data_IF_528526938751
#
_entry.id   IF_528526938751
#
_cell.length_a   1.000
_cell.length_b   1.000
_cell.length_c   1.000
_cell.angle_alpha   90.00
_cell.angle_beta   90.00
_cell.angle_gamma   90.00
#
_symmetry.space_group_name_H-M   'P 1'
#
loop_
_entity.id
_entity.type
_entity.pdbx_description
1 polymer ?
#
# COMPACT_ATOMS: atom_id res chain seq x y z
N UNK A 1 9.09 29.99 23.08
CA UNK A 1 10.09 29.12 22.21
C UNK A 1 11.14 28.04 23.08
N UNK A 2 10.71 27.40 22.66
CA UNK A 2 11.17 25.90 23.03
C UNK A 2 11.49 25.31 21.75
N UNK A 3 12.69 25.44 21.32
CA UNK A 3 12.86 24.08 20.26
C UNK A 3 13.37 22.79 20.61
N UNK A 4 12.07 22.42 20.74
CA UNK A 4 12.79 20.75 21.09
C UNK A 4 13.78 19.88 19.79
N UNK A 5 14.54 20.04 20.01
CA UNK A 5 15.74 19.08 19.01
C UNK A 5 15.22 17.86 19.37
N UNK A 6 14.27 17.18 18.03
CA UNK A 6 14.13 15.82 17.85
C UNK A 6 15.85 15.39 17.54
N UNK A 7 16.37 14.53 18.49
CA UNK A 7 17.83 14.18 18.31
C UNK A 7 17.76 12.98 17.46
N UNK A 8 17.58 13.09 16.11
CA UNK A 8 17.67 11.98 15.61
C UNK A 8 18.89 10.32 16.06
N UNK A 9 17.99 9.82 16.32
CA UNK A 9 19.23 8.85 17.13
C UNK A 9 20.33 8.71 15.76
N UNK A 10 21.69 8.40 16.27
CA UNK A 10 22.54 7.95 15.24
C UNK A 10 22.47 6.94 14.71
N UNK A 11 22.01 6.46 13.34
CA UNK A 11 22.28 5.53 12.57
C UNK A 11 23.64 4.40 13.16
N UNK A 12 23.26 3.86 13.55
CA UNK A 12 24.54 2.70 14.25
C UNK A 12 25.56 2.78 13.14
N UNK A 13 26.33 3.28 13.26
CA UNK A 13 27.96 2.92 12.41
C UNK A 13 27.97 1.78 12.25
N UNK A 14 27.78 1.52 10.41
CA UNK A 14 28.45 0.09 10.34
C UNK A 14 29.88 -0.30 10.65
N UNK A 15 30.11 -0.71 11.85
CA UNK A 15 30.95 -1.34 11.78
C UNK A 15 31.69 -2.60 11.25
N UNK A 16 32.35 -2.22 10.34
CA UNK A 16 33.17 -3.45 9.24
C UNK A 16 33.02 -3.14 7.63
N UNK A 17 33.99 -3.58 6.97
CA UNK A 17 34.09 -3.70 5.61
C UNK A 17 33.11 -3.34 5.03
N UNK A 18 33.20 -1.78 4.05
CA UNK A 18 32.08 -1.81 3.06
C UNK A 18 30.94 -2.53 3.10
N UNK A 19 30.12 -2.13 4.02
CA UNK A 19 29.10 -2.89 4.19
C UNK A 19 28.69 -4.24 3.67
N UNK A 20 29.60 -5.24 3.70
CA UNK A 20 29.78 -6.58 3.72
C UNK A 20 29.22 -7.36 5.23
N UNK A 21 28.47 -8.55 5.35
CA UNK A 21 28.63 -8.81 6.73
C UNK A 21 29.08 -10.05 6.59
N UNK A 22 29.77 -10.37 7.06
CA UNK A 22 30.47 -11.91 6.99
C UNK A 22 29.55 -12.89 7.81
N UNK A 23 28.53 -12.71 8.36
CA UNK A 23 28.05 -13.65 8.81
C UNK A 23 26.61 -13.88 7.98
N UNK A 24 26.81 -13.45 7.03
CA UNK A 24 25.43 -13.55 5.73
C UNK A 24 26.26 -14.16 4.79
N UNK A 25 27.38 -14.64 4.76
CA UNK A 25 28.07 -15.35 3.48
C UNK A 25 27.97 -17.34 4.24
N UNK A 26 27.42 -17.94 2.96
CA UNK A 26 27.69 -19.55 3.52
C UNK A 26 28.40 -19.83 2.85
N UNK A 27 30.03 -20.35 3.72
CA UNK A 27 31.25 -20.94 3.82
C UNK A 27 31.30 -22.28 3.06
N UNK A 28 29.97 -22.45 3.07
CA UNK A 28 29.87 -24.39 3.01
C UNK A 28 29.58 -24.19 1.24
N UNK A 29 29.11 -23.44 0.39
CA UNK A 29 28.93 -23.05 -1.04
C UNK A 29 30.06 -22.79 -1.38
N UNK A 30 30.17 -23.49 -2.52
CA UNK A 30 31.47 -23.29 -3.30
C UNK A 30 31.14 -21.93 -4.36
N UNK A 31 31.76 -20.75 -4.18
CA UNK A 31 31.44 -19.70 -5.29
C UNK A 31 32.05 -20.03 -6.19
N UNK A 32 32.60 -20.57 -6.93
CA UNK A 32 32.93 -21.14 -8.32
C UNK A 32 31.53 -21.88 -8.95
N UNK A 33 30.76 -22.41 -7.85
CA UNK A 33 29.35 -22.91 -8.23
C UNK A 33 28.56 -22.35 -7.67
N UNK A 34 28.13 -21.62 -7.03
CA UNK A 34 26.98 -21.39 -6.50
C UNK A 34 27.37 -19.77 -5.75
N UNK A 35 27.40 -18.70 -5.94
CA UNK A 35 27.70 -17.53 -5.86
C UNK A 35 26.64 -16.86 -4.80
N UNK A 36 25.30 -17.05 -5.29
CA UNK A 36 24.35 -16.70 -4.34
C UNK A 36 24.32 -17.31 -3.15
N UNK A 37 24.18 -18.57 -3.08
CA UNK A 37 23.99 -19.55 -2.24
C UNK A 37 25.29 -19.31 -1.09
N UNK A 38 26.45 -18.78 -1.44
CA UNK A 38 27.93 -18.30 -1.04
C UNK A 38 27.81 -16.87 -0.42
N UNK A 39 27.35 -16.07 -1.04
CA UNK A 39 26.86 -14.61 -0.68
C UNK A 39 26.07 -14.54 0.17
N UNK A 40 24.81 -15.31 -0.09
CA UNK A 40 23.21 -14.94 0.78
C UNK A 40 23.26 -15.89 1.77
N UNK A 41 23.61 -17.17 1.61
CA UNK A 41 23.25 -18.47 2.10
C UNK A 41 23.05 -18.07 3.83
N UNK A 42 23.89 -17.26 4.55
CA UNK A 42 23.79 -17.14 5.54
C UNK A 42 22.55 -16.53 6.12
N UNK A 43 22.47 -15.11 5.35
CA UNK A 43 21.41 -14.39 5.53
C UNK A 43 19.98 -15.12 5.51
N UNK A 44 20.20 -15.65 4.35
CA UNK A 44 18.23 -16.70 3.80
C UNK A 44 18.20 -17.23 5.03
N UNK A 45 19.41 -18.26 5.66
CA UNK A 45 18.91 -19.46 6.87
C UNK A 45 18.57 -18.37 8.17
N UNK A 46 18.92 -16.77 8.33
CA UNK A 46 18.55 -16.26 9.35
C UNK A 46 17.16 -15.59 9.09
N UNK A 47 16.38 -15.35 8.19
CA UNK A 47 15.54 -14.64 7.45
C UNK A 47 14.62 -15.18 6.58
N UNK A 48 13.84 -16.61 7.12
CA UNK A 48 13.29 -17.69 6.19
C UNK A 48 12.03 -17.28 5.84
N UNK A 49 11.64 -17.12 4.34
CA UNK A 49 10.77 -16.47 3.59
C UNK A 49 9.28 -17.00 4.60
N UNK A 50 8.52 -16.41 4.73
CA UNK A 50 7.06 -16.59 5.47
C UNK A 50 6.19 -16.79 4.74
N UNK A 51 5.22 -17.19 5.14
CA UNK A 51 3.49 -17.01 4.61
C UNK A 51 3.30 -15.77 3.71
N UNK A 52 3.53 -14.36 4.27
CA UNK A 52 3.00 -13.20 3.99
C UNK A 52 4.02 -12.85 2.61
N UNK A 53 5.17 -13.51 2.17
CA UNK A 53 5.75 -12.84 1.47
C UNK A 53 6.06 -13.75 0.52
N UNK A 54 5.77 -13.20 -1.14
CA UNK A 54 6.91 -14.43 -1.93
C UNK A 54 8.22 -14.10 -2.07
N UNK A 55 8.66 -13.16 -1.75
CA UNK A 55 10.39 -12.78 -1.56
C UNK A 55 10.51 -11.89 -0.41
N UNK A 56 11.79 -11.82 0.15
CA UNK A 56 12.03 -11.61 1.39
C UNK A 56 13.82 -10.81 1.00
N UNK A 57 13.71 -9.44 1.63
CA UNK A 57 14.81 -9.05 0.81
C UNK A 57 15.40 -7.43 1.95
N UNK A 58 16.74 -7.25 2.16
CA UNK A 58 16.75 -6.37 2.65
C UNK A 58 16.29 -4.80 2.25
N UNK A 59 15.43 -4.69 1.37
CA UNK A 59 14.34 -3.42 1.32
C UNK A 59 13.36 -3.68 1.48
N UNK A 60 13.13 -5.33 1.75
CA UNK A 60 11.40 -5.35 2.47
C UNK A 60 11.65 -5.41 4.38
N UNK A 61 13.06 -5.51 4.63
CA UNK A 61 13.10 -5.65 6.23
C UNK A 61 13.36 -3.87 6.46
N UNK A 62 14.37 -3.26 5.69
CA UNK A 62 13.64 -1.91 5.78
C UNK A 62 12.40 -1.23 5.72
N UNK A 63 11.57 -1.35 4.91
CA UNK A 63 10.35 -1.16 4.75
C UNK A 63 9.75 -1.87 6.09
N UNK A 64 9.77 -2.69 6.61
CA UNK A 64 9.45 -3.18 7.95
C UNK A 64 9.98 -2.93 9.09
N UNK A 65 10.80 -2.36 9.30
CA UNK A 65 11.78 -1.41 9.89
C UNK A 65 11.45 0.14 10.40
N UNK A 66 10.82 0.82 8.68
CA UNK A 66 10.40 1.75 9.24
C UNK A 66 8.69 1.93 9.34
N UNK A 67 7.62 1.06 8.96
CA UNK A 67 6.57 0.95 9.04
C UNK A 67 6.52 0.88 11.28
N UNK A 68 7.15 -0.19 11.10
CA UNK A 68 7.48 -0.41 13.14
C UNK A 68 7.92 1.11 13.51
N UNK A 69 8.67 2.17 13.29
CA UNK A 69 8.74 3.37 13.70
C UNK A 69 7.99 4.33 13.56
N UNK A 70 7.62 4.13 12.00
CA UNK A 70 6.21 5.19 11.96
C UNK A 70 4.61 4.72 13.13
N UNK A 71 4.65 3.44 13.15
CA UNK A 71 3.23 3.10 13.73
C UNK A 71 3.65 3.52 15.67
N UNK A 72 5.09 3.24 15.81
CA UNK A 72 5.39 3.83 17.33
C UNK A 72 5.44 5.36 17.88
N UNK A 73 5.80 6.21 16.58
CA UNK A 73 5.39 7.42 16.37
C UNK A 73 3.99 7.67 16.28
N UNK A 74 3.09 7.22 15.84
CA UNK A 74 1.95 7.66 15.60
C UNK A 74 1.25 7.04 16.94
N UNK A 75 1.06 6.07 17.09
CA UNK A 75 0.32 5.53 18.98
C UNK A 75 1.62 6.35 19.83
N UNK A 76 2.49 7.14 19.91
CA UNK A 76 2.98 8.09 21.17
C UNK A 76 2.15 9.39 20.91
N UNK A 77 1.98 9.63 19.76
CA UNK A 77 1.43 10.82 19.49
C UNK A 77 -0.17 10.95 19.56
N UNK A 78 -0.73 9.59 19.34
CA UNK A 78 -2.02 9.45 19.52
C UNK A 78 -2.60 9.40 20.90
N UNK A 79 -1.92 8.91 21.87
CA UNK A 79 -1.67 8.94 23.07
C UNK A 79 -1.69 9.83 23.94
N UNK A 80 -1.18 11.20 23.82
CA UNK A 80 -0.91 12.30 24.71
C UNK A 80 -2.16 13.33 23.69
N UNK A 81 -2.19 14.56 24.69
CA UNK A 81 -3.24 15.48 24.76
C UNK A 81 -2.20 16.31 23.40
N UNK A 82 -2.59 16.41 22.57
CA UNK A 82 -1.76 17.32 21.40
C UNK A 82 -2.36 18.82 21.20
N UNK A 83 -2.18 20.01 21.19
CA UNK A 83 -2.58 21.45 20.70
C UNK A 83 -3.14 21.55 19.97
N UNK A 84 -4.14 21.92 19.62
CA UNK A 84 -5.47 22.45 18.73
C UNK A 84 -5.18 23.01 17.51
N UNK A 85 -5.18 22.28 16.31
CA UNK A 85 -4.69 22.70 15.17
C UNK A 85 -3.38 22.21 14.79
N UNK A 86 -2.49 21.68 15.64
CA UNK A 86 -1.05 21.10 15.54
C UNK A 86 -1.72 20.11 14.47
N UNK A 87 -0.25 20.14 13.36
CA UNK A 87 -0.12 18.82 12.92
C UNK A 87 -0.23 17.47 13.17
N UNK A 88 0.44 17.31 14.85
CA UNK A 88 0.15 16.19 15.90
C UNK A 88 -1.32 16.04 16.00
N UNK A 89 -2.32 16.98 16.44
CA UNK A 89 -3.25 16.84 16.66
C UNK A 89 -3.97 16.18 15.78
N UNK A 90 -3.66 16.18 14.51
CA UNK A 90 -4.46 16.08 13.05
C UNK A 90 -4.25 14.29 13.07
N UNK A 91 -2.86 13.78 13.38
CA UNK A 91 -2.17 12.85 13.38
C UNK A 91 -3.01 11.70 13.91
N UNK A 92 -3.09 12.28 15.21
CA UNK A 92 -3.36 11.38 16.81
C UNK A 92 -4.87 11.38 16.22
N UNK A 93 -5.60 12.49 16.07
CA UNK A 93 -7.27 12.36 16.07
C UNK A 93 -7.95 10.87 14.69
N UNK A 94 -6.82 11.28 13.64
CA UNK A 94 -6.97 10.62 12.19
C UNK A 94 -6.75 9.25 12.78
N UNK A 95 -5.78 8.97 13.12
CA UNK A 95 -5.51 7.42 13.62
C UNK A 95 -6.58 6.66 15.03
N UNK A 96 -6.71 7.65 16.37
CA UNK A 96 -8.27 7.01 17.06
C UNK A 96 -9.29 6.87 16.43
N UNK A 97 -9.58 7.75 15.10
CA UNK A 97 -10.96 7.93 14.70
C UNK A 97 -11.27 6.28 13.67
N UNK A 98 -9.82 6.17 13.05
CA UNK A 98 -9.14 5.16 12.40
C UNK A 98 -9.53 3.88 13.06
N UNK A 99 -8.93 3.44 14.55
CA UNK A 99 -8.73 2.73 15.16
C UNK A 99 -9.77 1.96 15.77
N UNK A 100 -11.05 3.23 16.23
CA UNK A 100 -12.08 2.95 16.94
C UNK A 100 -13.24 2.02 16.18
N UNK A 101 -12.89 0.66 16.21
CA UNK A 101 -13.52 -1.06 15.97
C UNK A 101 -14.78 -0.68 16.79
N UNK A 102 -15.14 -0.17 17.42
CA UNK A 102 -16.42 -0.15 17.96
C UNK A 102 -17.26 0.52 17.47
N UNK A 103 -17.11 1.80 17.26
CA UNK A 103 -17.56 2.91 16.24
C UNK A 103 -18.11 2.51 14.89
N UNK A 104 -17.00 2.15 14.29
CA UNK A 104 -16.87 1.32 13.05
C UNK A 104 -17.63 0.13 13.00
N UNK A 105 -18.21 -0.81 13.75
CA UNK A 105 -18.39 -1.82 13.87
C UNK A 105 -20.72 -1.39 14.09
N UNK A 106 -20.52 0.02 15.00
CA UNK A 106 -22.27 0.54 15.22
C UNK A 106 -22.54 1.18 14.22
N UNK A 107 -21.72 1.56 13.43
CA UNK A 107 -21.95 2.38 12.01
C UNK A 107 -22.27 1.89 10.44
N UNK A 108 -21.35 0.76 10.88
CA UNK A 108 -21.65 -0.90 9.55
C UNK A 108 -21.61 0.88 8.52
N UNK A 109 -22.25 0.09 7.30
CA UNK A 109 -22.35 0.77 5.86
C UNK A 109 -23.19 1.87 5.87
N UNK A 110 -23.51 2.35 6.87
CA UNK A 110 -24.19 3.97 7.14
C UNK A 110 -23.51 5.22 6.49
N UNK A 111 -22.19 5.43 6.42
CA UNK A 111 -21.45 5.99 6.03
C UNK A 111 -21.40 5.96 4.65
N UNK A 112 -21.73 5.09 3.67
CA UNK A 112 -21.58 4.75 2.45
C UNK A 112 -22.84 4.98 2.01
N UNK A 113 -23.88 5.00 2.39
CA UNK A 113 -25.18 4.76 2.11
C UNK A 113 -25.58 6.19 1.30
N UNK A 114 -25.18 7.08 1.55
CA UNK A 114 -25.12 8.52 0.47
C UNK A 114 -25.03 7.80 -0.74
N UNK A 115 -23.73 7.53 -0.78
CA UNK A 115 -23.00 6.85 -2.48
C UNK A 115 -23.77 6.18 -3.11
N UNK A 116 -24.08 4.81 -2.27
CA UNK A 116 -24.86 4.27 -2.79
C UNK A 116 -26.19 3.85 -3.19
N UNK A 117 -26.81 4.82 -2.27
CA UNK A 117 -28.54 5.05 -3.14
C UNK A 117 -28.16 6.16 -4.41
N UNK A 118 -27.03 7.20 -4.58
CA UNK A 118 -26.49 7.67 -5.72
C UNK A 118 -26.13 6.78 -6.78
N UNK A 119 -25.20 5.90 -6.56
CA UNK A 119 -25.12 4.77 -7.63
C UNK A 119 -25.98 3.78 -8.11
N UNK A 120 -27.39 3.57 -6.96
CA UNK A 120 -28.30 2.83 -7.41
C UNK A 120 -29.31 3.90 -8.27
N UNK A 121 -29.20 5.22 -8.17
CA UNK A 121 -30.33 5.98 -8.92
C UNK A 121 -29.91 6.44 -10.52
N UNK A 122 -28.50 5.68 -11.27
CA UNK A 122 -27.93 5.60 -12.60
C UNK A 122 -28.73 4.99 -13.09
N UNK A 123 -29.38 5.89 -14.09
CA UNK A 123 -30.38 5.07 -14.98
C UNK A 123 -29.71 4.58 -16.48
N UNK A 124 -28.48 5.49 -16.76
CA UNK A 124 -28.43 6.02 -17.97
C UNK A 124 -26.93 6.19 -18.05
N UNK A 125 -25.91 5.89 -19.43
CA UNK A 125 -24.63 6.50 -19.59
C UNK A 125 -24.37 7.36 -18.88
N UNK A 126 -25.44 8.30 -19.54
CA UNK A 126 -25.46 10.15 -19.59
C UNK A 126 -25.04 10.39 -17.66
N UNK A 127 -26.30 10.25 -16.96
CA UNK A 127 -26.13 10.13 -15.63
C UNK A 127 -24.33 9.72 -14.97
N UNK A 128 -24.51 8.41 -15.17
CA UNK A 128 -22.77 7.77 -15.29
C UNK A 128 -21.98 8.62 -15.39
N UNK A 129 -21.89 9.09 -16.61
CA UNK A 129 -20.57 10.10 -16.61
C UNK A 129 -20.41 11.52 -16.12
N UNK A 130 -22.04 11.76 -15.71
CA UNK A 130 -21.94 12.97 -14.91
C UNK A 130 -21.47 12.63 -13.46
N UNK A 131 -21.96 11.37 -13.00
CA UNK A 131 -21.61 11.16 -11.96
C UNK A 131 -19.25 10.53 -11.29
N UNK A 132 -19.21 10.03 -12.79
CA UNK A 132 -17.47 9.94 -12.60
C UNK A 132 -16.89 11.20 -11.96
N UNK A 133 -17.05 12.43 -12.18
CA UNK A 133 -15.85 12.96 -11.26
C UNK A 133 -16.43 13.06 -10.38
N UNK A 134 -17.35 13.49 -9.65
CA UNK A 134 -17.54 13.26 -8.35
C UNK A 134 -16.78 11.65 -7.59
N UNK A 135 -16.59 10.56 -8.26
CA UNK A 135 -15.89 9.78 -7.68
C UNK A 135 -14.54 10.22 -7.76
N UNK A 136 -13.93 10.48 -8.94
CA UNK A 136 -12.67 10.58 -8.98
C UNK A 136 -11.94 12.17 -8.04
N UNK A 137 -13.02 12.67 -7.30
CA UNK A 137 -12.89 13.83 -6.64
C UNK A 137 -12.50 13.36 -5.19
N UNK A 138 -12.63 12.29 -4.64
CA UNK A 138 -12.89 11.53 -3.84
C UNK A 138 -12.04 9.95 -3.54
N UNK A 139 -11.31 9.99 -4.89
CA UNK A 139 -10.37 9.04 -5.22
C UNK A 139 -10.69 7.79 -5.20
N UNK A 140 -12.23 7.80 -5.73
CA UNK A 140 -12.58 6.35 -6.86
C UNK A 140 -12.85 6.50 -8.11
N UNK A 141 -11.64 5.88 -8.42
CA UNK A 141 -11.04 5.53 -10.27
C UNK A 141 -11.86 4.59 -10.88
N UNK A 142 -13.51 4.34 -11.11
CA UNK A 142 -13.84 3.00 -11.18
C UNK A 142 -13.43 2.27 -12.13
N UNK A 143 -13.03 3.27 -13.37
CA UNK A 143 -13.01 2.78 -15.08
C UNK A 143 -10.96 3.49 -15.72
N UNK A 144 -11.37 4.49 -15.16
CA UNK A 144 -9.40 5.18 -15.55
C UNK A 144 -9.05 6.38 -14.36
N UNK A 145 -7.95 6.59 -14.34
CA UNK A 145 -7.53 7.42 -13.21
C UNK A 145 -7.12 8.52 -14.01
N UNK A 146 -7.07 9.65 -13.45
CA UNK A 146 -6.59 11.27 -14.39
C UNK A 146 -5.26 11.91 -13.69
N UNK A 147 -4.55 12.16 -14.14
CA UNK A 147 -3.21 12.71 -13.47
C UNK A 147 -2.50 13.75 -14.18
N UNK A 148 -1.75 14.78 -13.68
CA UNK A 148 -1.11 15.97 -14.43
C UNK A 148 0.46 15.45 -13.83
N UNK A 149 1.56 15.18 -15.20
CA UNK A 149 2.49 15.01 -14.93
C UNK A 149 3.68 15.79 -15.79
N UNK A 150 4.51 16.06 -15.71
CA UNK A 150 5.65 17.44 -16.79
C UNK A 150 5.60 16.01 -17.99
N UNK A 151 5.67 16.41 -19.34
CA UNK A 151 5.38 16.07 -20.52
C UNK A 151 7.37 15.68 -20.04
N UNK A 152 7.33 14.82 -20.75
CA UNK A 152 8.51 13.74 -20.96
C UNK A 152 9.49 13.87 -22.07
N UNK A 153 9.00 15.02 -23.24
CA UNK A 153 9.83 15.39 -23.79
C UNK A 153 10.43 17.01 -24.09
N UNK A 154 9.27 17.87 -23.15
CA UNK A 154 9.80 18.89 -22.27
C UNK A 154 9.32 19.32 -20.96
N UNK A 155 9.90 19.17 -19.85
CA UNK A 155 9.49 19.27 -18.82
C UNK A 155 9.62 20.52 -17.72
N UNK A 156 8.90 21.33 -18.59
CA UNK A 156 8.66 22.84 -18.90
C UNK A 156 7.38 22.87 -18.59
N UNK A 157 6.58 21.43 -19.28
CA UNK A 157 5.21 22.11 -19.89
C UNK A 157 4.45 20.81 -18.99
N UNK A 158 3.00 20.96 -18.39
CA UNK A 158 2.44 19.76 -17.63
C UNK A 158 1.63 18.82 -18.76
N UNK A 159 1.57 17.55 -19.12
CA UNK A 159 0.17 17.23 -19.71
C UNK A 159 -0.83 16.85 -18.65
N UNK A 160 -2.04 16.60 -19.15
CA UNK A 160 -2.68 15.68 -18.70
C UNK A 160 -3.27 14.46 -19.22
N UNK A 161 -2.87 13.79 -18.46
CA UNK A 161 -2.89 12.38 -18.59
C UNK A 161 -3.64 11.15 -18.04
N UNK A 162 -4.44 10.15 -19.11
CA UNK A 162 -5.01 9.42 -18.11
C UNK A 162 -4.76 7.43 -18.27
N UNK A 163 -5.11 7.09 -17.51
CA UNK A 163 -4.21 5.73 -17.35
C UNK A 163 -5.82 4.92 -16.83
N UNK A 164 -5.65 3.43 -17.89
CA UNK A 164 -7.03 2.56 -17.45
C UNK A 164 -6.78 1.86 -16.18
N UNK A 165 -7.86 1.79 -15.61
CA UNK A 165 -8.24 1.40 -14.49
C UNK A 165 -9.33 0.45 -14.38
N UNK A 166 -9.87 -0.27 -13.11
CA UNK A 166 -11.31 -0.56 -12.99
C UNK A 166 -11.07 -2.57 -13.22
N UNK A 167 -9.92 -3.16 -13.26
CA UNK A 167 -9.47 -4.35 -14.03
C UNK A 167 -9.44 -4.48 -12.34
N UNK A 168 -9.99 -5.90 -11.46
CA UNK A 168 -10.20 -6.05 -10.34
C UNK A 168 -8.99 -7.17 -9.88
N UNK A 169 -8.88 -7.93 -11.05
CA UNK A 169 -7.96 -9.43 -11.72
C UNK A 169 -6.40 -8.75 -11.85
N UNK A 170 -6.27 -7.53 -12.06
CA UNK A 170 -4.91 -6.78 -12.15
C UNK A 170 -4.57 -7.51 -14.26
N UNK A 171 -5.06 -8.37 -14.69
CA UNK A 171 -4.70 -8.24 -16.18
C UNK A 171 -5.91 -8.77 -16.70
N UNK A 172 -5.90 -8.11 -18.37
CA UNK A 172 -6.52 -8.56 -19.35
C UNK A 172 -6.66 -10.19 -19.25
N UNK A 173 -5.97 -10.85 -19.08
CA UNK A 173 -6.17 -12.24 -19.72
C UNK A 173 -6.80 -13.16 -18.61
N UNK A 174 -7.00 -12.47 -17.03
CA UNK A 174 -7.92 -13.18 -16.11
C UNK A 174 -9.22 -13.25 -16.70
N UNK A 175 -9.86 -12.08 -17.28
CA UNK A 175 -10.89 -11.81 -18.35
C UNK A 175 -11.35 -12.63 -19.29
N UNK A 176 -9.98 -13.01 -20.25
CA UNK A 176 -10.32 -13.16 -21.63
C UNK A 176 -10.08 -14.50 -21.71
N UNK A 177 -8.62 -15.47 -21.16
CA UNK A 177 -8.13 -16.54 -21.30
C UNK A 177 -9.65 -17.75 -20.46
N UNK A 178 -9.20 -18.54 -21.45
CA UNK A 178 -10.61 -20.55 -21.25
C UNK A 178 -9.99 -21.19 -20.14
N UNK A 179 -8.19 -21.82 -19.53
CA UNK A 179 -7.69 -22.18 -18.98
C UNK A 179 -8.22 -22.53 -17.83
N UNK A 180 -7.98 -23.70 -17.15
CA UNK A 180 -8.65 -23.97 -16.19
C UNK A 180 -8.57 -22.73 -14.80
N UNK A 181 -7.45 -22.63 -14.67
CA UNK A 181 -6.63 -21.62 -13.38
C UNK A 181 -7.28 -20.40 -14.12
N UNK A 182 -7.42 -19.50 -14.98
CA UNK A 182 -7.70 -18.53 -14.88
C UNK A 182 -9.53 -18.03 -14.92
N UNK A 183 -9.90 -19.71 -15.55
CA UNK A 183 -11.61 -19.39 -15.33
C UNK A 183 -11.63 -20.30 -14.25
N UNK A 184 -11.18 -20.51 -13.11
CA UNK A 184 -11.19 -20.61 -11.62
C UNK A 184 -11.05 -19.62 -10.87
N UNK A 185 -10.23 -18.55 -11.18
CA UNK A 185 -9.87 -17.39 -10.50
C UNK A 185 -11.53 -16.37 -10.79
N UNK A 186 -11.78 -16.14 -12.15
CA UNK A 186 -12.70 -15.35 -12.40
C UNK A 186 -14.24 -15.89 -12.08
N UNK A 187 -14.38 -17.42 -11.67
CA UNK A 187 -15.58 -17.63 -11.43
C UNK A 187 -15.73 -17.57 -10.03
N UNK A 188 -14.56 -17.53 -9.18
CA UNK A 188 -14.64 -17.46 -7.81
C UNK A 188 -14.31 -16.10 -7.32
N UNK A 189 -13.40 -15.19 -8.42
CA UNK A 189 -14.40 -13.45 -8.62
C UNK A 189 -15.49 -13.11 -8.71
N UNK A 190 -16.20 -13.61 -9.25
CA UNK A 190 -17.83 -13.50 -9.62
C UNK A 190 -18.86 -13.53 -8.52
N UNK A 191 -17.85 -14.36 -7.93
CA UNK A 191 -19.13 -15.45 -6.42
C UNK A 191 -18.79 -14.08 -5.48
N UNK A 192 -17.36 -14.13 -5.04
CA UNK A 192 -16.83 -12.88 -4.32
C UNK A 192 -17.50 -11.61 -4.53
N UNK A 193 -18.07 -10.93 -5.88
CA UNK A 193 -18.54 -9.81 -6.07
C UNK A 193 -20.16 -10.19 -5.52
N UNK A 194 -20.74 -11.16 -6.10
CA UNK A 194 -22.06 -10.94 -5.60
C UNK A 194 -22.07 -11.24 -4.32
N UNK A 195 -21.47 -12.18 -3.07
CA UNK A 195 -21.80 -11.61 -2.04
C UNK A 195 -21.13 -10.58 -1.45
N UNK A 196 -20.55 -9.48 -2.01
CA UNK A 196 -20.50 -8.11 -1.00
C UNK A 196 -21.56 -7.53 -1.23
N UNK A 197 -22.31 -7.54 -2.48
CA UNK A 197 -23.60 -7.39 -2.55
C UNK A 197 -24.80 -7.78 -1.35
N UNK A 198 -24.93 -8.68 -0.82
CA UNK A 198 -25.81 -9.83 -0.08
C UNK A 198 -25.28 -8.85 1.18
#
# INVERSE_FOLDING_TARGET
>A
MMTGNAQAQPAATPTGDAGIRIENLDKTADPAVDFYQYACGGWMKTHPLTGEYSRFGSFDMLAENNREQLKSLIEEIAGRKNEPGTVAQKIGDLYNLAMDSTRRNAEGVAPLKPWLDRVGAIKDKRELSTFLPELMLIGIDPFFSVYVEADVMDSKQNLFGTYQGGLSLGERDYYLENDESTTKVREAFKAHVVKMFE
#
